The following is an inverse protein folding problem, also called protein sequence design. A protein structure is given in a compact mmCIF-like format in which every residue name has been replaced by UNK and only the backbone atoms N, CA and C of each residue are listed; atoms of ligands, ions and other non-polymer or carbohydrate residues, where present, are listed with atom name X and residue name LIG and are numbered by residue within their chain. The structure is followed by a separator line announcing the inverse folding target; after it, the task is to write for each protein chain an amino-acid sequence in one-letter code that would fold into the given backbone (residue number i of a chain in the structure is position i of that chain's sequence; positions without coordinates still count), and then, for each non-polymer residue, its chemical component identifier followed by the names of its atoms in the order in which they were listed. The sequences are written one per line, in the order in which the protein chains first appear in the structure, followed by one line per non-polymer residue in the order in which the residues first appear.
data_IF_057936628608
#
_entry.id   IF_057936628608
#
_cell.length_a   1.000
_cell.length_b   1.000
_cell.length_c   1.000
_cell.angle_alpha   90.00
_cell.angle_beta   90.00
_cell.angle_gamma   90.00
#
_symmetry.space_group_name_H-M   'P 1'
#
loop_
_entity.id
_entity.type
_entity.pdbx_description
1 polymer ?
#
# COMPACT_ATOMS: atom_id res chain seq x y z
N UNK A 1 -14.85 -19.50 7.42
CA UNK A 1 -14.83 -18.02 7.45
C UNK A 1 -13.20 -17.91 7.03
N UNK A 2 -12.96 -17.37 6.48
CA UNK A 2 -11.22 -17.06 5.79
C UNK A 2 -11.16 -15.81 6.97
N UNK A 3 -9.70 -15.30 6.99
CA UNK A 3 -8.88 -14.54 7.45
C UNK A 3 -9.22 -13.10 6.69
N UNK A 4 -9.91 -13.14 5.64
CA UNK A 4 -10.35 -11.43 4.72
C UNK A 4 -11.40 -11.14 5.05
N UNK A 5 -12.60 -12.19 5.77
CA UNK A 5 -14.31 -12.31 5.94
C UNK A 5 -14.35 -11.51 7.27
N UNK A 6 -13.09 -12.37 8.35
CA UNK A 6 -12.87 -11.59 9.54
C UNK A 6 -12.66 -10.26 9.76
N UNK A 7 -11.25 -9.59 8.68
CA UNK A 7 -11.01 -8.41 8.77
C UNK A 7 -11.94 -7.59 8.29
N UNK A 8 -12.89 -7.65 7.01
CA UNK A 8 -13.78 -7.15 6.50
C UNK A 8 -15.09 -6.92 7.64
N UNK A 9 -15.93 -8.09 8.24
CA UNK A 9 -16.60 -7.77 9.41
C UNK A 9 -16.31 -6.66 10.43
N UNK A 10 -15.43 -7.14 10.63
CA UNK A 10 -14.22 -6.06 11.85
C UNK A 10 -13.96 -4.33 11.16
N UNK A 11 -13.51 -3.92 10.11
CA UNK A 11 -13.40 -3.07 9.40
C UNK A 11 -15.03 -2.25 9.01
N UNK A 12 -16.04 -3.23 8.70
CA UNK A 12 -17.35 -2.73 9.06
C UNK A 12 -17.85 -1.87 9.85
N UNK A 13 -17.51 -2.80 11.51
CA UNK A 13 -17.80 -1.94 12.83
C UNK A 13 -17.24 -0.88 12.78
N UNK A 14 -15.94 -0.95 12.70
CA UNK A 14 -14.90 0.36 12.81
C UNK A 14 -15.51 1.54 11.96
N UNK A 15 -15.14 1.38 10.66
CA UNK A 15 -15.94 2.06 9.57
C UNK A 15 -17.52 3.14 10.09
N UNK A 16 -18.17 1.90 10.86
CA UNK A 16 -19.87 2.77 11.02
C UNK A 16 -19.21 2.97 12.38
N UNK A 17 -18.33 2.99 12.93
CA UNK A 17 -18.63 3.65 14.43
C UNK A 17 -17.90 5.16 14.31
N UNK A 18 -16.88 4.98 13.54
CA UNK A 18 -15.81 6.51 12.88
C UNK A 18 -16.73 7.18 12.50
N UNK A 19 -17.80 6.76 11.29
CA UNK A 19 -18.37 8.01 10.68
C UNK A 19 -19.64 8.76 11.72
N UNK A 20 -20.16 7.66 12.60
CA UNK A 20 -20.91 8.46 13.23
C UNK A 20 -20.07 9.39 14.57
N UNK A 21 -18.62 9.40 14.98
CA UNK A 21 -18.09 10.16 15.55
C UNK A 21 -17.68 11.24 15.33
N UNK A 22 -17.15 11.47 13.58
CA UNK A 22 -16.15 12.10 12.82
C UNK A 22 -16.93 12.29 11.36
N UNK A 23 -17.78 13.52 10.88
CA UNK A 23 -18.42 13.96 9.88
C UNK A 23 -17.31 14.03 8.73
N UNK A 24 -17.85 13.69 7.76
CA UNK A 24 -16.60 13.83 6.27
C UNK A 24 -16.28 15.67 6.57
N UNK A 25 -17.42 16.44 6.63
CA UNK A 25 -17.37 17.69 6.71
C UNK A 25 -16.00 18.12 8.20
N UNK A 26 -16.14 17.40 8.95
CA UNK A 26 -15.22 17.64 9.97
C UNK A 26 -13.64 16.99 9.51
N UNK A 27 -13.78 16.31 8.79
CA UNK A 27 -12.57 15.63 7.73
C UNK A 27 -11.67 16.18 7.19
N UNK A 28 -13.07 17.00 6.43
CA UNK A 28 -12.53 18.03 5.53
C UNK A 28 -11.63 19.38 6.37
N UNK A 29 -11.38 19.92 7.44
CA UNK A 29 -11.02 20.71 8.32
C UNK A 29 -9.84 20.08 8.78
N UNK A 30 -9.21 18.98 8.42
CA UNK A 30 -8.20 18.61 9.17
C UNK A 30 -6.97 19.09 8.39
N UNK A 31 -5.56 19.52 9.20
CA UNK A 31 -4.51 19.93 8.64
C UNK A 31 -4.12 19.62 7.05
N UNK A 32 -4.33 18.05 6.82
CA UNK A 32 -3.94 17.60 5.74
C UNK A 32 -4.65 17.68 4.25
N UNK A 33 -6.14 17.70 5.01
CA UNK A 33 -6.81 17.64 3.79
C UNK A 33 -6.99 18.44 2.34
N UNK A 34 -6.28 19.54 2.28
CA UNK A 34 -5.97 20.46 1.34
C UNK A 34 -4.80 20.74 0.48
N UNK A 35 -3.81 19.61 1.22
CA UNK A 35 -2.25 20.15 1.07
C UNK A 35 -2.40 18.94 -0.56
N UNK A 36 -1.45 19.51 -1.18
CA UNK A 36 -1.07 18.98 -2.61
C UNK A 36 -0.39 17.50 -2.03
N UNK A 37 -0.51 16.49 -3.11
CA UNK A 37 -0.62 15.47 -2.80
C UNK A 37 1.03 15.23 -3.57
N UNK A 38 1.75 14.04 -2.85
CA UNK A 38 2.68 13.83 -4.02
C UNK A 38 2.40 13.07 -4.67
N UNK A 39 2.86 12.07 -5.93
CA UNK A 39 2.66 11.24 -6.71
C UNK A 39 3.68 9.81 -6.60
N UNK A 40 3.15 9.30 -6.34
CA UNK A 40 3.84 7.59 -6.31
C UNK A 40 4.40 7.05 -7.67
N UNK A 41 3.02 7.25 -8.47
CA UNK A 41 3.42 7.01 -9.94
C UNK A 41 4.73 7.46 -10.51
N UNK A 42 4.69 8.44 -10.52
CA UNK A 42 5.73 9.28 -10.70
C UNK A 42 7.25 9.09 -9.94
N UNK A 43 6.94 8.29 -9.10
CA UNK A 43 8.22 8.28 -8.06
C UNK A 43 8.59 6.56 -8.38
N UNK A 44 8.15 6.14 -8.91
CA UNK A 44 8.12 4.51 -9.37
C UNK A 44 8.39 4.99 -10.53
N UNK A 45 8.58 5.47 -11.24
CA UNK A 45 8.55 5.51 -13.25
C UNK A 45 10.05 5.13 -13.21
N UNK A 46 11.38 4.72 -12.77
CA UNK A 46 12.52 4.44 -12.88
C UNK A 46 13.03 3.18 -11.76
N UNK A 47 11.51 2.97 -11.54
CA UNK A 47 12.24 1.89 -10.42
C UNK A 47 12.24 2.46 -8.82
N UNK A 48 11.56 1.95 -7.66
CA UNK A 48 11.93 1.90 -6.61
C UNK A 48 11.05 1.23 -5.12
N UNK A 49 11.45 1.31 -3.89
CA UNK A 49 11.11 0.42 -3.07
C UNK A 49 9.61 1.34 -2.64
N UNK A 50 8.74 0.61 -2.23
CA UNK A 50 7.68 0.97 -1.27
C UNK A 50 7.65 0.21 -0.15
N UNK A 51 8.45 0.77 0.86
CA UNK A 51 9.01 0.69 2.06
C UNK A 51 7.86 0.79 3.13
N UNK A 52 7.07 -0.24 3.64
CA UNK A 52 5.87 -1.19 4.41
C UNK A 52 6.62 -0.87 5.75
N UNK A 53 5.82 -0.18 6.53
CA UNK A 53 5.75 0.28 8.50
C UNK A 53 4.74 -1.14 8.28
N UNK A 54 5.35 -2.17 9.47
CA UNK A 54 4.28 -2.90 9.31
C UNK A 54 4.87 -3.76 10.98
N UNK A 55 3.62 -3.74 11.62
CA UNK A 55 4.23 -4.38 13.29
C UNK A 55 3.90 -5.76 13.27
N UNK A 56 3.01 -5.97 12.97
CA UNK A 56 2.53 -7.50 12.22
C UNK A 56 1.48 -7.99 11.82
N UNK A 57 1.12 -9.07 11.36
CA UNK A 57 0.82 -9.75 10.29
C UNK A 57 -0.69 -10.79 10.77
N UNK A 58 -1.82 -11.07 10.10
CA UNK A 58 -2.17 -12.50 10.51
C UNK A 58 -1.36 -13.71 10.26
N UNK A 59 -0.27 -13.64 9.30
CA UNK A 59 0.70 -14.44 9.25
C UNK A 59 1.46 -14.61 10.28
N UNK A 60 2.25 -14.11 10.78
CA UNK A 60 2.65 -13.45 12.11
C UNK A 60 2.65 -12.00 13.06
N UNK A 61 2.11 -13.00 14.39
CA UNK A 61 1.88 -12.77 15.37
C UNK A 61 2.85 -10.97 15.87
N UNK A 62 3.77 -10.98 15.36
CA UNK A 62 4.96 -10.26 15.69
C UNK A 62 6.09 -9.93 14.78
N UNK A 63 6.45 -9.16 14.36
CA UNK A 63 7.06 -8.42 13.29
C UNK A 63 8.49 -7.34 13.75
N UNK A 64 7.70 -6.51 14.40
CA UNK A 64 8.56 -5.34 14.94
C UNK A 64 7.78 -4.46 15.96
N UNK A 65 7.03 -5.04 16.84
CA UNK A 65 5.89 -4.97 17.41
C UNK A 65 6.30 -3.05 18.71
N UNK A 66 7.44 -3.29 18.96
CA UNK A 66 8.07 -1.55 19.45
C UNK A 66 8.61 -1.28 18.42
N UNK A 67 8.25 -0.84 17.19
CA UNK A 67 8.88 -0.10 16.48
C UNK A 67 8.27 1.30 17.05
N UNK A 68 8.91 2.30 16.44
CA UNK A 68 8.89 3.98 16.60
C UNK A 68 8.41 4.04 14.98
N UNK A 69 7.10 4.56 14.38
CA UNK A 69 6.83 5.21 13.33
C UNK A 69 7.89 6.16 12.62
N UNK A 70 8.30 7.36 13.65
CA UNK A 70 9.05 8.44 13.46
C UNK A 70 10.22 7.69 12.94
N UNK A 71 11.09 6.83 13.76
CA UNK A 71 12.42 6.46 13.78
C UNK A 71 12.06 5.57 11.94
N UNK A 72 11.13 4.87 12.32
CA UNK A 72 11.37 3.63 10.87
C UNK A 72 10.94 5.00 9.70
N UNK A 73 10.40 5.41 9.70
CA UNK A 73 10.00 6.38 8.53
C UNK A 73 11.31 7.26 8.00
N UNK A 74 11.63 8.00 9.23
CA UNK A 74 13.37 8.95 8.90
C UNK A 74 14.27 7.99 8.64
N UNK A 75 14.27 6.47 9.05
CA UNK A 75 15.02 5.35 8.36
C UNK A 75 15.01 4.92 6.63
N UNK A 76 13.46 4.66 6.63
CA UNK A 76 13.23 4.29 4.98
C UNK A 76 13.26 5.49 4.30
N UNK A 77 13.39 7.11 4.52
CA UNK A 77 13.49 8.33 3.98
C UNK A 77 14.95 8.24 3.69
N UNK A 78 15.84 8.31 4.31
CA UNK A 78 17.59 8.64 4.27
C UNK A 78 17.51 7.74 3.46
N UNK A 79 17.32 6.15 3.82
CA UNK A 79 17.24 5.00 2.89
C UNK A 79 16.84 5.48 0.90
N UNK A 80 16.17 6.10 0.66
CA UNK A 80 15.97 6.39 -0.59
C UNK A 80 14.61 5.47 -1.18
N UNK A 81 13.83 5.44 -0.30
CA UNK A 81 12.37 4.85 -0.08
C UNK A 81 11.70 5.46 -1.29
N UNK A 82 11.40 5.54 -2.00
CA UNK A 82 10.41 6.08 -3.18
C UNK A 82 9.01 6.10 -2.72
N UNK A 83 8.53 5.08 -2.11
CA UNK A 83 7.11 5.12 -1.35
C UNK A 83 6.98 4.79 0.03
N UNK A 84 6.17 5.48 1.40
CA UNK A 84 6.42 4.43 2.45
C UNK A 84 4.64 4.34 2.16
N UNK A 85 4.61 3.05 2.42
CA UNK A 85 3.51 2.10 3.09
C UNK A 85 3.16 2.52 4.59
N UNK A 86 2.31 2.65 4.86
CA UNK A 86 2.04 2.91 6.42
C UNK A 86 0.45 2.16 6.46
N UNK A 87 0.43 0.78 7.43
CA UNK A 87 -0.56 -0.30 7.69
C UNK A 87 -1.54 1.08 9.48
N UNK A 88 -2.66 1.03 8.72
CA UNK A 88 -3.70 1.42 9.59
C UNK A 88 -4.66 1.05 10.37
N UNK A 89 -4.64 -0.62 10.15
CA UNK A 89 -5.34 -1.32 10.53
C UNK A 89 -5.01 -2.04 11.73
N UNK A 90 -5.62 -1.54 13.01
CA UNK A 90 -5.36 -1.52 14.09
C UNK A 90 -5.50 -3.19 14.65
N UNK A 91 -6.08 -4.54 14.32
CA UNK A 91 -6.57 -5.17 15.02
C UNK A 91 -5.76 -6.26 14.57
N UNK A 92 -5.73 -6.37 13.24
CA UNK A 92 -5.18 -7.12 12.50
C UNK A 92 -3.34 -6.87 12.29
N UNK A 93 -3.21 -5.68 11.88
CA UNK A 93 -1.75 -5.34 11.37
C UNK A 93 -0.92 -4.54 12.89
N UNK A 94 -1.76 -3.71 13.54
CA UNK A 94 -1.13 -2.89 14.69
C UNK A 94 -1.40 -1.65 14.20
N UNK A 95 -1.38 -1.51 13.17
CA UNK A 95 -1.47 0.17 12.53
C UNK A 95 -2.22 1.43 13.21
N UNK A 96 -2.18 2.25 12.67
CA UNK A 96 -3.51 3.62 13.06
C UNK A 96 -3.34 4.56 12.20
N UNK A 97 -4.57 5.46 12.17
CA UNK A 97 -4.13 6.79 11.13
C UNK A 97 -3.50 7.83 12.01
N UNK A 98 -3.13 7.46 13.19
CA UNK A 98 -2.39 8.23 13.98
C UNK A 98 -0.69 8.32 13.60
N UNK A 99 -0.47 6.52 13.11
CA UNK A 99 0.86 6.33 12.53
C UNK A 99 0.77 7.30 10.72
N UNK A 100 0.17 6.99 10.62
CA UNK A 100 0.50 7.89 9.11
C UNK A 100 0.15 9.24 9.26
N UNK A 101 -0.11 9.83 9.58
CA UNK A 101 -0.27 11.72 10.59
C UNK A 101 1.20 11.78 10.83
N UNK A 102 1.77 10.57 11.74
CA UNK A 102 3.24 10.68 12.35
C UNK A 102 4.13 10.77 11.02
N UNK A 103 3.60 9.67 10.52
CA UNK A 103 4.80 9.84 8.69
C UNK A 103 4.75 10.59 8.26
N UNK A 104 3.97 11.61 8.19
CA UNK A 104 3.43 12.54 7.19
C UNK A 104 4.59 13.50 7.90
N UNK A 105 4.60 13.46 9.17
CA UNK A 105 5.33 14.73 10.00
C UNK A 105 6.71 14.33 9.62
N UNK A 106 7.23 13.31 9.21
CA UNK A 106 8.61 13.30 8.94
C UNK A 106 9.37 12.35 7.36
N UNK A 107 8.22 13.28 6.54
CA UNK A 107 8.69 12.62 5.45
C UNK A 107 7.75 13.17 4.43
N UNK A 108 8.47 14.26 2.89
CA UNK A 108 7.75 14.39 2.03
C UNK A 108 7.53 13.23 1.05
N UNK A 109 7.82 11.83 0.82
CA UNK A 109 7.53 11.21 -0.06
C UNK A 109 6.03 10.51 0.00
N UNK A 110 5.75 10.19 -1.32
CA UNK A 110 4.60 9.76 -0.80
C UNK A 110 4.34 8.85 -0.12
N UNK A 111 3.46 8.73 0.30
CA UNK A 111 2.41 7.67 1.29
C UNK A 111 1.16 7.30 1.14
N UNK A 112 1.41 5.87 0.75
CA UNK A 112 0.51 4.80 0.72
C UNK A 112 -0.68 4.56 1.99
N UNK A 113 -1.47 4.99 2.07
CA UNK A 113 -2.40 4.03 3.31
C UNK A 113 -3.05 2.40 3.01
N UNK A 114 -2.14 2.13 3.97
CA UNK A 114 -2.29 0.24 3.60
C UNK A 114 -3.37 -0.14 4.68
N UNK A 115 -4.53 -0.28 3.84
CA UNK A 115 -5.58 -0.56 4.80
C UNK A 115 -6.67 -0.80 4.15
N UNK A 116 -7.97 -1.92 4.43
CA UNK A 116 -8.93 -2.35 3.99
C UNK A 116 -10.35 -1.17 3.40
N UNK A 117 -9.64 -0.52 2.31
CA UNK A 117 -11.02 0.32 2.04
C UNK A 117 -11.89 -0.23 1.25
N UNK A 118 -12.89 0.45 1.54
CA UNK A 118 -14.44 -0.37 1.00
C UNK A 118 -15.62 0.95 1.05
N UNK A 119 -15.24 1.95 1.57
CA UNK A 119 -16.86 2.67 1.85
C UNK A 119 -16.25 4.14 0.94
N UNK A 120 -16.57 5.19 0.77
CA UNK A 120 -15.93 6.44 0.02
C UNK A 120 -15.58 7.13 1.40
N UNK A 121 -16.18 6.95 2.73
CA UNK A 121 -15.62 7.99 3.93
C UNK A 121 -13.93 7.73 4.07
N UNK A 122 -13.78 6.29 3.93
CA UNK A 122 -12.14 5.85 4.42
C UNK A 122 -11.45 6.58 3.25
N UNK A 123 -11.77 7.21 2.05
CA UNK A 123 -10.83 7.87 1.02
C UNK A 123 -10.52 9.30 1.74
N UNK A 124 -11.94 9.68 2.06
CA UNK A 124 -11.80 11.22 3.05
C UNK A 124 -10.98 11.43 4.26
N UNK A 125 -11.19 10.22 4.92
CA UNK A 125 -10.31 9.69 5.98
C UNK A 125 -8.81 9.73 5.18
N UNK A 126 -8.51 8.89 4.62
CA UNK A 126 -7.02 9.21 4.39
C UNK A 126 -6.37 10.38 3.33
N UNK A 127 -7.10 11.15 3.12
CA UNK A 127 -6.82 12.32 2.69
C UNK A 127 -6.81 13.42 3.64
N UNK A 128 -7.73 13.37 4.95
CA UNK A 128 -7.78 14.06 6.18
C UNK A 128 -6.19 13.66 6.77
N UNK A 129 -6.12 12.59 6.91
CA UNK A 129 -4.71 12.15 7.64
C UNK A 129 -3.35 12.05 7.02
N UNK A 130 -3.39 12.58 5.40
CA UNK A 130 -2.31 13.25 4.77
C UNK A 130 -1.49 11.85 3.88
N UNK A 131 -2.36 11.07 3.45
CA UNK A 131 -2.35 9.99 2.56
C UNK A 131 -1.93 10.83 0.83
N UNK A 132 -1.18 10.38 0.25
CA UNK A 132 -1.06 10.36 -1.26
C UNK A 132 -1.89 9.62 -2.24
N UNK A 133 -1.63 8.48 -1.65
CA UNK A 133 -2.02 6.77 -2.25
C UNK A 133 -2.71 6.08 -1.40
N UNK A 134 -4.28 5.08 -1.73
CA UNK A 134 -5.29 4.51 -1.20
C UNK A 134 -4.86 3.02 -1.74
N UNK A 135 -5.07 2.00 -1.06
CA UNK A 135 -5.24 0.48 -1.32
C UNK A 135 -6.43 -0.25 -1.27
N UNK A 136 -6.90 -0.30 -2.75
CA UNK A 136 -7.62 -1.18 -3.15
C UNK A 136 -7.24 -2.24 -3.53
N UNK A 137 -8.31 -3.34 -3.08
CA UNK A 137 -7.89 -5.03 -3.15
C UNK A 137 -9.28 -5.63 -3.81
N UNK A 138 -8.63 -6.23 -5.28
CA UNK A 138 -9.52 -6.92 -5.92
C UNK A 138 -10.47 -7.72 -5.63
N UNK A 139 -9.81 -8.90 -4.59
CA UNK A 139 -10.43 -9.69 -3.89
C UNK A 139 -11.93 -9.17 -3.18
N UNK A 140 -11.82 -8.20 -2.85
CA UNK A 140 -12.81 -7.31 -1.95
C UNK A 140 -13.89 -7.01 -2.34
N UNK A 141 -13.63 -6.30 -3.49
CA UNK A 141 -14.50 -4.74 -4.13
C UNK A 141 -15.03 -5.92 -5.49
N UNK A 142 -16.47 -5.27 -5.95
CA UNK A 142 -16.83 -5.01 -7.07
C UNK A 142 -15.94 -4.09 -8.26
N UNK A 143 -16.29 -4.48 -9.02
CA UNK A 143 -15.75 -3.50 -10.43
C UNK A 143 -16.12 -2.08 -10.31
N UNK A 144 -17.61 -2.07 -9.87
CA UNK A 144 -18.12 -1.01 -9.59
C UNK A 144 -17.51 0.18 -8.54
N UNK A 145 -17.27 -1.18 -7.33
CA UNK A 145 -16.99 -0.08 -6.55
C UNK A 145 -15.23 0.19 -6.28
N UNK A 146 -14.60 -0.26 -7.10
CA UNK A 146 -13.09 0.30 -7.53
C UNK A 146 -13.23 1.39 -8.38
N UNK A 147 -14.40 0.84 -9.48
CA UNK A 147 -14.36 2.81 -10.63
C UNK A 147 -15.01 3.80 -9.65
N UNK A 148 -16.48 3.49 -8.71
CA UNK A 148 -16.45 4.47 -7.64
C UNK A 148 -15.43 5.29 -6.52
N UNK A 149 -14.60 4.35 -6.10
CA UNK A 149 -13.82 4.46 -5.01
C UNK A 149 -12.14 5.20 -6.17
N UNK A 150 -12.40 4.86 -6.89
CA UNK A 150 -11.20 4.94 -7.88
C UNK A 150 -11.39 7.03 -8.42
N UNK A 151 -12.65 6.99 -8.65
CA UNK A 151 -12.86 8.19 -8.96
C UNK A 151 -12.99 9.42 -7.97
N UNK A 152 -13.44 8.82 -6.70
CA UNK A 152 -13.69 9.66 -5.27
C UNK A 152 -11.95 10.16 -5.20
N UNK A 153 -11.08 9.05 -5.31
CA UNK A 153 -9.74 8.83 -4.49
C UNK A 153 -9.46 10.02 -5.79
N UNK A 154 -9.28 10.47 -6.85
CA UNK A 154 -8.87 11.41 -8.16
C UNK A 154 -9.36 12.64 -7.68
N UNK A 155 -10.95 13.02 -7.75
CA UNK A 155 -11.50 13.90 -6.80
C UNK A 155 -10.50 14.58 -5.91
N UNK A 156 -9.95 13.80 -4.66
CA UNK A 156 -9.68 14.38 -3.59
C UNK A 156 -7.82 14.63 -3.93
N UNK A 157 -7.60 14.29 -4.98
CA UNK A 157 -6.05 14.19 -5.82
C UNK A 157 -5.29 13.06 -5.06
N UNK A 158 -5.83 12.43 -4.33
CA UNK A 158 -5.11 10.70 -3.89
C UNK A 158 -4.79 9.72 -5.45
N UNK A 159 -3.98 9.07 -5.37
CA UNK A 159 -3.63 7.93 -6.61
C UNK A 159 -3.67 6.66 -6.12
N UNK A 160 -4.02 5.63 -6.54
CA UNK A 160 -4.59 4.24 -6.18
C UNK A 160 -3.72 3.39 -6.70
N UNK A 161 -3.73 2.44 -5.93
CA UNK A 161 -2.64 1.17 -5.82
C UNK A 161 -4.33 0.04 -5.99
N UNK A 162 -4.20 -0.78 -7.07
CA UNK A 162 -5.10 -1.88 -7.13
C UNK A 162 -4.19 -3.09 -6.52
N UNK A 163 -4.97 -3.66 -5.75
CA UNK A 163 -3.88 -5.06 -5.21
C UNK A 163 -4.92 -5.87 -6.16
N UNK A 164 -4.36 -7.35 -6.61
CA UNK A 164 -4.92 -8.59 -7.53
C UNK A 164 -3.76 -9.71 -6.94
N UNK A 165 -4.39 -10.86 -6.64
CA UNK A 165 -3.97 -11.74 -6.62
C UNK A 165 -4.18 -13.52 -7.19
N UNK A 166 -4.45 -12.84 -8.58
CA UNK A 166 -4.53 -13.88 -9.85
C UNK A 166 -4.83 -13.16 -11.23
N UNK A 167 -4.94 -14.04 -12.25
CA UNK A 167 -5.34 -13.42 -13.46
C UNK A 167 -6.97 -13.05 -13.72
N UNK A 168 -8.11 -13.70 -13.26
CA UNK A 168 -8.98 -13.34 -12.91
C UNK A 168 -9.47 -12.24 -12.79
N UNK A 169 -9.42 -11.83 -11.41
CA UNK A 169 -9.39 -10.40 -10.39
C UNK A 169 -8.77 -9.22 -11.53
N UNK A 170 -7.32 -9.65 -11.86
CA UNK A 170 -6.80 -8.63 -12.93
C UNK A 170 -7.76 -8.22 -14.48
N UNK A 171 -7.82 -9.81 -14.93
CA UNK A 171 -9.04 -9.62 -16.16
C UNK A 171 -10.46 -8.62 -15.72
N UNK A 172 -10.91 -8.62 -14.76
CA UNK A 172 -12.14 -8.73 -14.70
C UNK A 172 -12.21 -7.36 -13.66
N UNK A 173 -11.24 -6.86 -13.45
CA UNK A 173 -11.12 -5.66 -12.18
C UNK A 173 -10.53 -4.13 -12.54
N UNK A 174 -9.37 -4.68 -13.45
CA UNK A 174 -8.73 -3.38 -13.64
C UNK A 174 -9.20 -2.40 -14.44
N UNK A 175 -8.79 -1.00 -14.47
CA UNK A 175 -9.24 -0.29 -15.47
C UNK A 175 -7.90 1.22 -16.04
N UNK A 176 -8.06 1.30 -16.83
CA UNK A 176 -6.86 2.63 -16.79
C UNK A 176 -6.93 3.61 -16.27
N UNK A 177 -8.15 4.24 -15.13
CA UNK A 177 -7.68 4.93 -14.18
C UNK A 177 -6.70 4.76 -12.96
N UNK A 178 -6.73 3.24 -13.10
CA UNK A 178 -5.80 2.83 -11.93
C UNK A 178 -4.29 3.12 -12.21
N UNK A 179 -3.49 3.80 -10.86
CA UNK A 179 -2.43 4.41 -10.97
C UNK A 179 -1.32 3.80 -10.96
N UNK A 180 -1.29 2.34 -10.29
CA UNK A 180 -0.94 1.77 -9.52
C UNK A 180 -1.43 0.33 -9.63
N UNK A 181 -1.10 -0.86 -10.15
CA UNK A 181 -1.42 -1.86 -10.26
C UNK A 181 -0.52 -3.11 -9.22
N UNK A 182 -0.97 -3.47 -8.32
CA UNK A 182 -0.16 -4.75 -7.44
C UNK A 182 -0.45 -6.17 -7.91
N UNK A 183 0.74 -6.94 -8.00
CA UNK A 183 0.80 -8.22 -7.89
C UNK A 183 0.99 -8.68 -6.40
N UNK A 184 0.18 -8.92 -5.99
CA UNK A 184 0.45 -9.99 -4.39
C UNK A 184 0.34 -11.31 -4.90
N UNK A 185 1.88 -11.76 -4.94
CA UNK A 185 2.46 -12.80 -4.79
C UNK A 185 2.19 -13.88 -3.77
N UNK A 186 1.59 -13.33 -2.76
CA UNK A 186 1.01 -14.02 -1.80
C UNK A 186 -0.40 -15.06 -2.04
N UNK A 187 -0.80 -15.90 -2.06
CA UNK A 187 -2.09 -16.52 -1.83
C UNK A 187 -3.02 -16.09 -0.31
N UNK A 188 -3.47 -15.49 -0.41
CA UNK A 188 -4.55 -15.10 0.83
C UNK A 188 -5.01 -16.27 1.54
N UNK A 189 -5.48 -17.43 1.32
CA UNK A 189 -5.96 -19.07 1.57
C UNK A 189 -4.70 -19.46 2.23
N UNK A 190 -3.94 -20.07 1.70
CA UNK A 190 -2.87 -20.99 1.83
C UNK A 190 -1.61 -20.17 2.53
N UNK A 191 -1.24 -18.84 2.42
CA UNK A 191 -0.11 -18.13 2.82
C UNK A 191 1.07 -18.45 1.88
N UNK A 192 0.95 -19.31 0.53
CA UNK A 192 2.18 -19.70 -0.16
C UNK A 192 2.41 -18.52 -1.05
N UNK A 193 3.52 -18.47 -1.28
CA UNK A 193 4.30 -17.05 -2.15
C UNK A 193 4.54 -17.69 -3.55
N UNK A 194 4.00 -16.94 -4.64
CA UNK A 194 4.26 -17.71 -6.01
C UNK A 194 4.89 -16.25 -6.89
N UNK A 195 6.62 -15.98 -7.00
CA UNK A 195 6.52 -15.33 -7.34
C UNK A 195 6.74 -15.33 -9.16
N UNK A 196 6.40 -16.38 -9.76
CA UNK A 196 6.07 -16.37 -11.21
C UNK A 196 5.00 -15.72 -11.45
N UNK A 197 3.84 -15.70 -10.53
CA UNK A 197 2.51 -15.04 -10.49
C UNK A 197 2.39 -13.43 -11.52
N UNK A 198 4.28 -12.79 -11.36
CA UNK A 198 4.43 -11.59 -12.22
C UNK A 198 4.51 -11.96 -13.08
N UNK A 199 4.98 -12.79 -13.85
CA UNK A 199 5.62 -12.78 -15.65
C UNK A 199 4.25 -13.10 -15.94
N UNK A 200 3.38 -14.26 -15.72
CA UNK A 200 2.04 -14.14 -15.91
C UNK A 200 1.01 -13.04 -16.23
N UNK A 201 1.22 -12.06 -15.16
CA UNK A 201 0.28 -11.02 -14.99
C UNK A 201 0.69 -9.52 -16.01
N UNK A 202 2.07 -9.40 -15.85
CA UNK A 202 2.28 -8.25 -16.12
C UNK A 202 2.03 -7.82 -18.04
N UNK A 203 2.33 -8.89 -18.57
CA UNK A 203 1.60 -8.51 -20.21
C UNK A 203 -0.03 -8.15 -20.38
N UNK A 204 -0.38 -8.47 -19.39
CA UNK A 204 -2.22 -8.00 -19.10
C UNK A 204 -2.28 -6.82 -18.36
N UNK A 205 -1.94 -5.96 -18.17
CA UNK A 205 -1.44 -4.27 -17.54
C UNK A 205 -1.95 -3.79 -18.46
N UNK A 206 -2.65 -2.69 -18.31
CA UNK A 206 -2.29 -1.94 -18.70
C UNK A 206 -1.05 -0.67 -19.05
N UNK A 207 -1.03 -0.68 -19.85
CA UNK A 207 0.57 0.35 -20.35
C UNK A 207 0.60 1.71 -19.74
N UNK A 208 -0.32 1.92 -19.16
CA UNK A 208 -0.48 3.55 -18.47
C UNK A 208 -0.17 3.36 -16.55
N UNK A 209 -0.40 1.85 -16.41
CA UNK A 209 -0.05 1.53 -15.30
C UNK A 209 1.22 1.41 -14.46
N UNK A 210 1.89 1.51 -13.65
CA UNK A 210 2.74 1.29 -12.70
C UNK A 210 2.58 -0.39 -12.25
N UNK A 211 3.53 -1.20 -12.67
CA UNK A 211 3.02 -2.33 -11.66
C UNK A 211 4.13 -2.47 -10.76
N UNK A 212 3.66 -2.35 -9.43
CA UNK A 212 4.16 -3.04 -8.09
C UNK A 212 3.92 -4.50 -8.02
N UNK A 213 5.78 -4.86 -7.51
CA UNK A 213 5.73 -6.27 -6.61
C UNK A 213 5.31 -6.45 -5.46
N UNK A 214 4.47 -7.50 -4.95
CA UNK A 214 4.06 -7.57 -3.71
C UNK A 214 4.60 -8.85 -3.05
N UNK A 215 4.43 -8.69 -1.71
CA UNK A 215 4.44 -10.11 -0.69
C UNK A 215 6.07 -10.55 -1.74
N UNK A 216 6.77 -11.78 -0.47
CA UNK A 216 7.70 -12.36 -1.22
C UNK A 216 8.93 -12.04 -1.20
N UNK A 217 9.26 -10.82 -1.14
CA UNK A 217 10.30 -10.05 -1.64
C UNK A 217 11.42 -9.84 -0.69
N UNK A 218 12.50 -10.69 -0.47
CA UNK A 218 13.44 -11.26 0.33
C UNK A 218 15.21 -11.18 -0.08
N UNK A 219 14.84 -11.02 -1.08
CA UNK A 219 16.12 -11.71 -1.80
C UNK A 219 16.70 -10.60 -3.26
N UNK A 220 17.85 -9.76 -3.48
CA UNK A 220 18.05 -8.93 -3.65
C UNK A 220 18.09 -9.34 -5.66
N UNK A 221 18.30 -10.89 -6.00
CA UNK A 221 18.10 -11.44 -7.46
C UNK A 221 16.34 -11.53 -7.68
N UNK A 222 15.50 -11.54 -6.75
CA UNK A 222 13.86 -11.96 -6.85
C UNK A 222 13.49 -10.05 -7.72
N UNK A 223 14.12 -9.56 -6.33
CA UNK A 223 13.66 -8.13 -7.00
C UNK A 223 14.18 -7.67 -8.54
N UNK A 224 15.49 -7.85 -8.77
CA UNK A 224 16.40 -7.30 -10.19
C UNK A 224 15.63 -8.63 -11.10
N UNK A 225 15.40 -9.73 -10.54
CA UNK A 225 14.39 -10.34 -12.14
C UNK A 225 13.41 -10.04 -12.52
N UNK A 226 12.34 -9.05 -11.25
CA UNK A 226 10.93 -8.97 -11.33
C UNK A 226 11.09 -7.60 -12.36
N UNK A 227 12.43 -6.63 -11.55
CA UNK A 227 12.68 -5.39 -12.16
C UNK A 227 12.90 -5.59 -13.74
N UNK A 228 13.42 -6.62 -14.57
CA UNK A 228 14.20 -7.02 -15.29
C UNK A 228 12.88 -7.24 -16.30
N UNK A 229 11.93 -7.90 -15.85
CA UNK A 229 10.80 -8.07 -16.41
C UNK A 229 9.64 -6.88 -16.78
N UNK A 230 9.90 -6.03 -16.15
CA UNK A 230 9.68 -4.40 -16.47
C UNK A 230 8.33 -3.65 -15.45
N UNK A 231 8.54 -4.80 -14.13
CA UNK A 231 8.12 -4.13 -12.68
C UNK A 231 8.73 -2.85 -12.57
N UNK A 232 8.26 -1.63 -11.32
CA UNK A 232 8.76 -0.60 -11.28
C UNK A 232 8.93 -0.09 -9.52
N UNK A 233 7.52 -0.61 -8.79
CA UNK A 233 7.41 -0.69 -7.84
C UNK A 233 7.52 -2.04 -6.76
N UNK A 234 7.93 -2.16 -5.65
CA UNK A 234 8.42 -3.21 -5.24
C UNK A 234 7.98 -2.74 -3.47
N UNK A 235 6.92 -3.63 -3.42
CA UNK A 235 6.47 -3.02 -1.62
C UNK A 235 7.02 -4.36 -1.28
N UNK A 236 8.00 -3.78 0.12
CA UNK A 236 8.58 -4.81 0.94
C UNK A 236 8.56 -4.33 2.36
N UNK A 237 8.10 -4.90 3.04
CA UNK A 237 7.44 -4.98 4.60
C UNK A 237 8.54 -5.87 5.78
N UNK A 238 8.29 -6.89 5.72
CA UNK A 238 8.96 -7.73 6.27
C UNK A 238 10.39 -7.56 6.37
N UNK A 239 10.77 -8.01 5.11
CA UNK A 239 12.09 -7.62 5.10
C UNK A 239 13.02 -6.66 5.64
N UNK A 240 12.40 -5.46 5.76
CA UNK A 240 13.03 -4.15 6.00
C UNK A 240 12.77 -4.15 7.51
N UNK A 241 11.80 -4.58 8.09
CA UNK A 241 11.70 -4.29 9.37
C UNK A 241 12.17 -5.20 10.56
N UNK A 242 12.86 -6.24 10.12
CA UNK A 242 13.95 -7.48 10.49
C UNK A 242 15.11 -6.90 10.47
N UNK A 243 15.64 -5.52 9.87
CA UNK A 243 16.85 -5.60 9.87
C UNK A 243 17.21 -4.16 11.01
N UNK A 244 18.49 -4.44 11.39
CA UNK A 244 18.89 -3.41 12.32
C UNK A 244 18.80 -2.19 11.55
N UNK A 245 19.47 -1.80 10.32
CA UNK A 245 19.77 -0.90 9.38
C UNK A 245 19.14 -0.66 8.53
N UNK A 246 17.75 -0.61 8.42
CA UNK A 246 16.96 -0.66 6.85
C UNK A 246 17.12 0.34 6.15
N UNK A 247 17.79 1.84 6.21
CA UNK A 247 18.20 2.33 5.56
C UNK A 247 19.38 2.09 4.61
N UNK A 248 20.54 0.93 5.14
CA UNK A 248 20.96 0.44 3.94
C UNK A 248 20.79 -0.53 2.75
N UNK A 249 19.81 -1.37 4.03
CA UNK A 249 19.75 -2.53 2.64
C UNK A 249 18.61 -1.73 2.11
N UNK A 250 17.96 -0.64 2.18
CA UNK A 250 17.34 0.20 1.21
C UNK A 250 18.01 1.00 -0.40
N UNK A 251 19.32 0.67 0.50
CA UNK A 251 20.40 1.73 -0.25
C UNK A 251 20.72 0.27 -1.43
N UNK A 252 21.31 -0.70 -0.80
CA UNK A 252 21.87 -1.30 -1.35
C UNK A 252 20.65 -2.14 -2.64
N UNK A 253 19.32 -2.05 -2.15
CA UNK A 253 18.40 -2.44 -3.12
C UNK A 253 18.49 -1.39 -4.33
N UNK A 254 18.21 -0.34 -3.88
CA UNK A 254 18.00 0.87 -5.05
C UNK A 254 19.37 0.96 -6.07
N UNK A 255 20.45 -0.10 -6.01
CA UNK A 255 21.34 0.15 -7.05
C UNK A 255 20.97 -0.85 -8.45
N UNK A 256 20.04 -1.28 -7.98
CA UNK A 256 19.37 -2.27 -9.03
C UNK A 256 18.94 -1.90 -9.86
N UNK A 257 18.00 -0.36 -9.59
CA UNK A 257 17.38 0.69 -10.35
C UNK A 257 18.00 1.68 -11.41
N UNK A 258 19.59 1.69 -11.11
CA UNK A 258 20.27 2.55 -11.92
C UNK A 258 20.28 2.65 -12.74
#
# INVERSE_FOLDING_TARGET
MSILDQIMQQKAVEVAAKKKAVSIKALESFTYFYRQTHSAKVALLRGGVIAEHKRRSPSKAAINAQSKVQEIVSAYDSGGAAVLSILTDTVFFGGSLEDLVTARNYTEKPLLRKDFIYDPYQVYEAKAYGADVILLIASVLTKNQIDELSALAHELGLEVLLEVHDKEELLEKQSPVIDLLGVNHRNLKTFEVNINLGEELLPLMHKTQVAVAESGLSELAQIEWLYKLGFKGFLIGEYLMKEDHPAQTLRAINQLFR
#
